data_IF_753281102694
#
_entry.id   IF_753281102694
#
_cell.length_a   1.000
_cell.length_b   1.000
_cell.length_c   1.000
_cell.angle_alpha   90.00
_cell.angle_beta   90.00
_cell.angle_gamma   90.00
#
_symmetry.space_group_name_H-M   'P 1'
#
loop_
_entity.id
_entity.type
_entity.pdbx_description
1 polymer ?
#
# COMPACT_ATOMS: atom_id res chain seq x y z
N UNK A 1 -1.11 5.92 8.01
CA UNK A 1 -1.28 5.33 6.85
C UNK A 1 0.16 4.44 7.70
N UNK A 2 0.09 2.82 6.75
CA UNK A 2 0.19 1.42 7.28
C UNK A 2 1.70 1.86 7.70
N UNK A 3 2.14 1.83 9.18
CA UNK A 3 3.27 1.51 9.55
C UNK A 3 3.60 0.20 10.14
N UNK A 4 2.75 -0.69 10.33
CA UNK A 4 2.79 -1.96 11.00
C UNK A 4 1.82 -3.20 10.18
N UNK A 5 2.78 -3.66 9.25
CA UNK A 5 2.61 -5.10 8.83
C UNK A 5 3.60 -5.50 9.94
N UNK A 6 2.87 -6.11 11.05
CA UNK A 6 3.63 -6.91 12.25
C UNK A 6 4.13 -7.66 11.31
N UNK A 7 5.51 -8.22 11.15
CA UNK A 7 6.15 -9.42 10.81
C UNK A 7 5.82 -11.05 11.31
N UNK A 8 4.05 -11.40 10.75
CA UNK A 8 3.38 -12.47 11.04
C UNK A 8 4.16 -13.52 10.42
N UNK A 9 4.45 -14.06 11.31
CA UNK A 9 4.94 -15.80 10.76
C UNK A 9 4.76 -16.44 9.58
N UNK A 10 5.40 -16.59 9.18
CA UNK A 10 5.89 -17.44 8.09
C UNK A 10 5.40 -17.04 6.27
N UNK A 11 6.32 -17.12 5.37
CA UNK A 11 6.18 -16.50 3.92
C UNK A 11 4.95 -17.12 3.54
N UNK A 12 3.67 -16.97 3.67
CA UNK A 12 2.49 -17.03 2.74
C UNK A 12 2.33 -16.47 1.33
N UNK A 13 2.16 -17.45 0.43
CA UNK A 13 2.19 -16.57 -1.18
C UNK A 13 1.05 -15.27 -0.73
N UNK A 14 0.16 -14.94 0.37
CA UNK A 14 -0.68 -13.51 0.78
C UNK A 14 -0.18 -13.02 1.17
N UNK A 15 0.72 -13.68 2.06
CA UNK A 15 2.23 -12.19 2.48
C UNK A 15 2.84 -11.64 2.21
N UNK A 16 3.08 -12.47 0.61
CA UNK A 16 4.10 -11.78 -0.50
C UNK A 16 3.17 -10.96 -1.25
N UNK A 17 2.11 -11.28 -1.35
CA UNK A 17 1.40 -10.14 -2.16
C UNK A 17 0.77 -8.85 -1.35
N UNK A 18 0.78 -8.86 0.01
CA UNK A 18 0.17 -7.79 0.63
C UNK A 18 1.35 -7.00 0.73
N UNK A 19 2.64 -7.42 1.02
CA UNK A 19 3.84 -6.80 1.06
C UNK A 19 3.70 -6.03 -0.07
N UNK A 20 3.76 -6.70 -1.00
CA UNK A 20 4.04 -5.77 -2.56
C UNK A 20 2.83 -4.85 -2.85
N UNK A 21 1.59 -5.22 -2.78
CA UNK A 21 0.45 -4.09 -2.97
C UNK A 21 0.47 -3.07 -1.62
N UNK A 22 1.43 -3.12 -0.52
CA UNK A 22 1.81 -1.85 0.58
C UNK A 22 2.77 -1.03 0.12
N UNK A 23 3.64 -1.86 -0.62
CA UNK A 23 4.88 -1.47 -1.24
C UNK A 23 4.28 0.12 -2.28
N UNK A 24 3.61 -0.89 -3.42
CA UNK A 24 3.28 0.02 -4.56
C UNK A 24 2.31 1.11 -4.33
N UNK A 25 1.10 0.73 -3.00
CA UNK A 25 0.27 1.65 -2.62
C UNK A 25 0.91 3.22 -1.71
N UNK A 26 2.33 2.68 -1.20
CA UNK A 26 3.22 3.68 -0.71
C UNK A 26 3.52 4.43 -1.65
N UNK A 27 4.30 3.96 -2.95
CA UNK A 27 4.72 4.53 -3.95
C UNK A 27 4.01 5.43 -4.39
N UNK A 28 2.86 5.01 -4.54
CA UNK A 28 1.68 6.04 -5.33
C UNK A 28 1.17 7.25 -4.38
N UNK A 29 1.47 6.71 -2.90
CA UNK A 29 1.12 7.74 -1.65
C UNK A 29 2.01 9.15 -1.56
N UNK A 30 3.69 8.72 -2.09
CA UNK A 30 4.77 9.37 -1.84
C UNK A 30 4.65 10.47 -2.81
N UNK A 31 4.09 9.31 -4.10
CA UNK A 31 4.57 10.32 -5.34
C UNK A 31 3.51 11.51 -5.49
N UNK A 32 2.01 11.02 -5.09
CA UNK A 32 1.33 12.63 -4.80
C UNK A 32 1.59 13.24 -3.76
N UNK A 33 2.26 13.28 -2.81
CA UNK A 33 2.75 13.96 -1.68
C UNK A 33 3.83 14.90 -2.48
N UNK A 34 4.79 14.23 -2.79
CA UNK A 34 6.46 14.77 -2.79
C UNK A 34 6.23 15.24 -4.51
N UNK A 35 5.85 14.43 -5.47
CA UNK A 35 6.07 14.97 -6.91
C UNK A 35 7.13 13.70 -7.48
N UNK A 36 7.98 13.28 -6.39
CA UNK A 36 9.06 11.74 -7.23
C UNK A 36 9.47 10.87 -5.63
N UNK A 37 9.41 9.66 -5.77
CA UNK A 37 9.92 8.39 -5.04
C UNK A 37 11.43 7.49 -5.06
N UNK A 38 12.11 7.89 -4.04
CA UNK A 38 13.31 6.99 -3.86
C UNK A 38 13.29 5.69 -3.09
N UNK A 39 13.79 5.05 -2.99
CA UNK A 39 13.95 4.27 -1.52
C UNK A 39 14.01 4.73 -0.27
N UNK A 40 14.93 5.78 -0.40
CA UNK A 40 14.71 6.34 0.82
C UNK A 40 14.04 6.56 1.51
N UNK A 41 12.69 7.25 0.74
CA UNK A 41 11.57 7.72 1.17
C UNK A 41 10.23 6.63 1.60
N UNK A 42 11.04 5.57 1.09
CA UNK A 42 10.15 4.47 1.47
C UNK A 42 10.26 3.97 2.73
N UNK A 43 11.75 3.83 2.90
CA UNK A 43 12.62 3.42 4.35
C UNK A 43 11.82 4.46 5.18
N UNK A 44 11.81 5.96 5.30
CA UNK A 44 11.29 7.11 6.42
C UNK A 44 9.89 6.76 6.10
N UNK A 45 9.22 6.22 5.42
CA UNK A 45 7.86 6.25 5.81
C UNK A 45 7.19 4.85 6.19
N UNK A 46 7.66 3.89 5.89
CA UNK A 46 7.41 1.88 6.59
C UNK A 46 8.31 2.43 7.69
N UNK A 47 9.15 3.27 8.04
CA UNK A 47 10.23 2.58 9.22
C UNK A 47 10.83 1.17 9.18
N UNK A 48 10.97 0.45 7.67
CA UNK A 48 11.58 -0.78 7.32
C UNK A 48 13.01 -0.57 7.38
N UNK A 49 13.82 -1.58 7.61
CA UNK A 49 15.44 -1.04 7.14
C UNK A 49 16.12 -0.87 5.84
N UNK A 50 16.74 -0.39 5.10
CA UNK A 50 17.25 -0.24 3.62
C UNK A 50 17.38 -1.28 3.50
N UNK A 51 18.11 -2.39 4.02
CA UNK A 51 18.33 -3.55 2.86
C UNK A 51 16.79 -4.03 2.19
N UNK A 52 15.98 -4.17 3.60
CA UNK A 52 14.34 -5.10 3.00
C UNK A 52 13.88 -4.45 2.38
N UNK A 53 13.74 -2.63 2.22
CA UNK A 53 13.31 -2.34 1.04
C UNK A 53 14.16 -2.37 0.05
N UNK A 54 15.44 -2.17 -0.10
CA UNK A 54 16.45 -2.52 -1.32
C UNK A 54 15.73 -3.88 -2.09
N UNK A 55 15.67 -5.19 -1.47
CA UNK A 55 15.08 -6.17 -1.73
C UNK A 55 14.09 -6.41 -2.84
N UNK A 56 12.75 -5.43 -1.80
CA UNK A 56 11.42 -5.12 -1.94
C UNK A 56 11.41 -4.67 -3.62
N UNK A 57 12.21 -3.51 -3.63
CA UNK A 57 12.00 -2.57 -4.85
C UNK A 57 13.19 -3.51 -5.91
N UNK A 58 14.02 -4.43 -5.35
CA UNK A 58 14.25 -5.25 -6.47
C UNK A 58 13.33 -6.14 -7.22
N UNK A 59 12.60 -6.51 -6.37
CA UNK A 59 11.65 -7.87 -6.37
C UNK A 59 10.84 -7.40 -7.39
N UNK A 60 10.10 -5.86 -7.42
CA UNK A 60 9.00 -5.56 -7.92
C UNK A 60 9.47 -5.11 -9.43
N UNK A 61 10.86 -4.54 -9.19
CA UNK A 61 11.42 -4.38 -10.81
C UNK A 61 11.80 -5.43 -11.73
N UNK A 62 11.99 -6.65 -11.08
CA UNK A 62 12.09 -7.91 -11.74
C UNK A 62 10.94 -8.26 -12.33
N UNK A 63 9.62 -7.91 -11.38
CA UNK A 63 7.98 -8.71 -11.63
C UNK A 63 7.36 -7.50 -12.73
N UNK A 64 7.89 -6.21 -13.28
CA UNK A 64 7.52 -5.42 -14.10
C UNK A 64 6.22 -4.41 -13.35
N UNK A 65 6.64 -4.28 -12.08
CA UNK A 65 5.46 -3.36 -11.49
C UNK A 65 5.90 -1.89 -11.33
N UNK A 66 7.17 -1.96 -11.03
CA UNK A 66 8.03 -0.65 -11.00
C UNK A 66 9.33 -0.24 -11.92
N UNK A 67 9.35 0.77 -12.26
CA UNK A 67 11.08 1.11 -13.07
C UNK A 67 11.18 2.09 -12.05
N UNK A 68 12.87 1.87 -12.51
CA UNK A 68 13.98 2.69 -11.62
C UNK A 68 14.86 3.28 -12.24
N UNK A 69 15.23 4.86 -12.43
CA UNK A 69 16.42 5.19 -13.27
C UNK A 69 17.63 5.19 -12.81
N UNK A 70 18.63 6.00 -13.24
CA UNK A 70 20.03 6.09 -12.98
C UNK A 70 19.79 6.67 -12.02
N UNK A 71 19.31 8.14 -11.62
CA UNK A 71 19.72 8.35 -10.41
C UNK A 71 18.62 7.80 -9.31
N UNK A 72 17.85 6.52 -9.46
CA UNK A 72 16.87 6.12 -8.41
C UNK A 72 15.96 6.04 -8.16
N UNK A 73 15.11 6.95 -8.74
CA UNK A 73 14.19 7.96 -8.84
C UNK A 73 13.01 6.08 -9.50
N UNK A 74 11.94 5.97 -8.76
CA UNK A 74 10.92 4.92 -8.76
C UNK A 74 9.77 5.69 -9.57
N UNK A 75 9.18 5.06 -10.46
CA UNK A 75 7.97 4.99 -11.01
C UNK A 75 7.46 4.00 -11.39
N UNK A 76 5.78 3.70 -10.81
CA UNK A 76 4.68 2.53 -11.24
C UNK A 76 5.10 2.46 -12.91
N UNK A 77 4.91 1.48 -13.25
CA UNK A 77 4.59 0.55 -14.82
C UNK A 77 2.70 0.61 -14.54
N UNK A 78 2.12 0.71 -15.60
CA UNK A 78 1.02 0.40 -15.58
C UNK A 78 0.05 -0.75 -14.78
N UNK A 79 0.88 -1.73 -14.53
CA UNK A 79 0.79 -3.04 -13.84
C UNK A 79 1.01 -2.71 -12.71
N UNK A 80 2.09 -1.74 -11.79
CA UNK A 80 1.65 -1.42 -10.94
C UNK A 80 1.24 -0.19 -10.23
N UNK A 81 0.78 0.55 -10.98
CA UNK A 81 -0.50 1.05 -10.63
C UNK A 81 -1.97 1.19 -10.25
N UNK A 82 -2.27 0.39 -11.01
CA UNK A 82 -3.78 -0.86 -10.94
C UNK A 82 -3.56 -1.53 -9.85
N UNK A 83 -2.83 -1.82 -9.21
CA UNK A 83 -2.46 -2.34 -7.54
C UNK A 83 -2.40 -1.19 -7.12
N UNK A 84 -1.44 -0.35 -7.25
CA UNK A 84 -1.74 0.51 -6.22
C UNK A 84 -2.70 1.76 -6.20
N UNK A 85 -3.70 1.95 -7.06
CA UNK A 85 -4.87 2.84 -7.01
C UNK A 85 -5.98 1.88 -6.68
N UNK A 86 -5.63 0.69 -6.91
CA UNK A 86 -6.87 -0.10 -6.02
C UNK A 86 -6.87 -0.34 -4.23
N UNK A 87 -5.58 -0.32 -4.49
CA UNK A 87 -5.78 -0.49 -2.61
C UNK A 87 -5.81 1.09 -1.71
N UNK A 88 -5.48 2.07 -2.91
CA UNK A 88 -5.37 3.24 -1.99
C UNK A 88 -6.77 3.61 -2.10
N UNK A 89 -7.67 3.58 -3.41
CA UNK A 89 -9.32 3.68 -3.14
C UNK A 89 -9.45 2.28 -2.26
N UNK A 90 -9.19 1.62 -1.41
CA UNK A 90 -10.05 0.85 -0.85
C UNK A 90 -9.58 1.35 0.98
N UNK A 91 -8.27 2.22 0.72
CA UNK A 91 -7.93 2.33 1.91
C UNK A 91 -9.04 3.76 2.67
N UNK A 92 -9.20 4.51 1.42
CA UNK A 92 -9.85 5.55 1.43
C UNK A 92 -11.33 5.38 1.87
N UNK A 93 -11.86 4.65 1.04
CA UNK A 93 -13.50 4.10 2.04
C UNK A 93 -13.47 3.83 2.65
N UNK A 94 -12.20 2.68 3.31
CA UNK A 94 -12.65 1.71 4.59
C UNK A 94 -12.63 2.60 5.56
N UNK A 95 -11.01 3.50 5.61
CA UNK A 95 -10.89 4.47 6.63
C UNK A 95 -11.73 5.57 7.28
N UNK A 96 -12.52 5.95 5.70
CA UNK A 96 -13.54 6.80 5.87
C UNK A 96 -14.83 6.39 6.72
N UNK A 97 -15.15 5.06 6.03
CA UNK A 97 -16.72 4.63 6.36
C UNK A 97 -16.14 4.08 8.30
N UNK A 98 -14.97 3.38 8.71
CA UNK A 98 -14.91 3.24 10.21
C UNK A 98 -14.84 4.93 10.86
N UNK A 99 -14.09 6.10 9.93
CA UNK A 99 -14.81 7.17 11.12
C UNK A 99 -16.14 7.67 11.25
N UNK A 100 -16.95 7.41 10.42
CA UNK A 100 -18.21 7.74 10.18
C UNK A 100 -18.82 6.83 11.43
N UNK A 101 -18.61 5.38 11.25
CA UNK A 101 -18.57 4.50 12.42
C UNK A 101 -18.45 5.06 13.62
N UNK A 102 -17.75 5.97 13.81
CA UNK A 102 -17.28 6.89 15.26
C UNK A 102 -16.03 5.89 16.12
N UNK A 103 -15.40 5.18 15.04
CA UNK A 103 -13.73 5.08 15.19
C UNK A 103 -12.88 5.70 15.56
N UNK A 104 -12.26 6.12 16.32
CA UNK A 104 -10.87 7.35 15.92
C UNK A 104 -9.92 7.34 15.01
N UNK A 105 -9.68 8.54 14.00
CA UNK A 105 -9.13 8.48 12.62
C UNK A 105 -7.75 8.10 13.10
N UNK A 106 -7.14 7.95 13.68
CA UNK A 106 -5.75 6.98 13.74
C UNK A 106 -5.69 5.65 14.02
N UNK A 107 -6.78 5.35 14.96
CA UNK A 107 -7.30 3.68 14.71
C UNK A 107 -8.18 3.43 13.11
N UNK A 108 -8.75 3.96 13.03
CA UNK A 108 -9.37 4.01 11.38
C UNK A 108 -8.56 3.57 10.45
N UNK A 109 -7.59 4.57 10.21
CA UNK A 109 -6.59 4.04 8.99
C UNK A 109 -5.25 3.01 9.18
N UNK A 110 -5.21 2.73 10.29
CA UNK A 110 -4.19 1.65 10.61
C UNK A 110 -5.17 0.56 10.83
N UNK A 111 -6.43 0.28 11.02
CA UNK A 111 -7.42 -0.81 10.76
C UNK A 111 -7.23 -0.89 9.31
N UNK A 112 -7.89 0.23 8.60
CA UNK A 112 -8.43 0.09 7.40
C UNK A 112 -6.76 -0.74 6.41
N UNK A 113 -5.83 -0.33 6.90
CA UNK A 113 -4.41 -0.66 6.13
C UNK A 113 -4.48 -2.15 6.22
N UNK A 114 -4.75 -2.89 7.17
CA UNK A 114 -4.68 -4.14 7.30
C UNK A 114 -6.31 -4.98 6.53
N UNK A 115 -6.99 -4.63 6.54
CA UNK A 115 -8.85 -4.50 5.77
C UNK A 115 -8.41 -4.55 4.75
N UNK A 116 -7.75 -3.77 4.05
CA UNK A 116 -8.09 -3.72 2.20
C UNK A 116 -7.32 -4.74 1.81
N UNK A 117 -5.97 -5.35 2.15
CA UNK A 117 -5.68 -6.67 1.71
C UNK A 117 -6.11 -7.65 1.87
N UNK A 118 -7.22 -8.06 2.61
CA UNK A 118 -8.00 -9.07 2.68
C UNK A 118 -9.45 -9.25 2.81
N UNK A 119 -9.76 -8.60 1.96
CA UNK A 119 -11.48 -8.26 1.71
C UNK A 119 -10.95 -8.74 0.51
N UNK A 120 -12.15 -9.27 -0.11
CA UNK A 120 -12.67 -9.67 -1.61
C UNK A 120 -12.95 -8.60 -2.08
N UNK A 121 -13.27 -8.46 -3.70
CA UNK A 121 -13.64 -7.58 -3.95
C UNK A 121 -15.28 -7.50 -4.07
N UNK A 122 -16.18 -8.31 -3.85
CA UNK A 122 -17.63 -8.73 -3.69
C UNK A 122 -17.52 -7.34 -2.32
N UNK A 123 -16.64 -7.96 -1.20
CA UNK A 123 -17.28 -7.40 -0.06
C UNK A 123 -16.57 -5.97 -0.54
N UNK A 124 -15.68 -5.68 -0.87
CA UNK A 124 -15.35 -3.91 -0.75
C UNK A 124 -16.71 -2.99 -1.96
N UNK A 125 -16.92 -3.80 -2.85
CA UNK A 125 -18.15 -3.58 -3.56
C UNK A 125 -19.18 -3.23 -3.00
N UNK A 126 -19.76 -4.38 -2.11
CA UNK A 126 -20.64 -3.88 -1.25
C UNK A 126 -20.40 -2.70 -0.15
N UNK A 127 -19.32 -2.37 0.29
CA UNK A 127 -19.28 -1.36 1.75
C UNK A 127 -19.49 -0.27 0.26
N UNK A 128 -18.55 -0.26 -0.84
CA UNK A 128 -19.04 1.03 -1.78
C UNK A 128 -20.23 1.91 -2.20
N UNK A 129 -20.86 0.26 -2.27
CA UNK A 129 -22.72 1.09 -2.55
C UNK A 129 -23.48 1.04 -1.14
N UNK A 130 -22.81 0.78 -0.17
CA UNK A 130 -23.55 1.04 1.35
C UNK A 130 -22.93 2.55 1.91
N UNK A 131 -22.23 2.96 1.87
CA UNK A 131 -21.17 3.52 2.62
C UNK A 131 -20.89 4.85 1.54
N UNK A 132 -21.78 5.65 1.21
CA UNK A 132 -21.86 6.37 0.22
C UNK A 132 -21.15 7.76 0.92
N UNK A 133 -20.13 7.82 0.98
CA UNK A 133 -19.22 8.75 1.00
C UNK A 133 -19.09 10.12 0.42
#
# INVERSE_FOLDING_TARGET
MCYTIKKGRGGSVLKIQESAENYLETILMINERKGSVRSIDIVNELEFSKPSVSVAMKNLREHGYIKMDADGYITLTEKGSEIAERMYERHKFISQGLIKLGVDPKIAVEDACRIEHVISAETFDAIKKHCKL
#
